data_IF_888315091263
#
_entry.id   IF_888315091263
#
_cell.length_a   1.000
_cell.length_b   1.000
_cell.length_c   1.000
_cell.angle_alpha   90.00
_cell.angle_beta   90.00
_cell.angle_gamma   90.00
#
_symmetry.space_group_name_H-M   'P 1'
#
loop_
_entity.id
_entity.type
_entity.pdbx_description
1 polymer ?
#
# COMPACT_ATOMS: atom_id res chain seq x y z
N UNK A 1 -67.42 74.73 6.69
CA UNK A 1 -68.00 74.25 5.50
C UNK A 1 -67.04 72.63 5.50
N UNK A 2 -67.79 71.15 5.55
CA UNK A 2 -66.60 70.25 5.40
C UNK A 2 -65.92 70.00 4.28
N UNK A 3 -64.99 69.31 4.15
CA UNK A 3 -65.45 68.03 4.32
C UNK A 3 -63.90 66.87 4.66
N UNK A 4 -63.84 65.91 5.51
CA UNK A 4 -62.76 65.44 5.74
C UNK A 4 -62.83 64.13 5.22
N UNK A 5 -61.23 63.49 5.01
CA UNK A 5 -61.20 62.36 4.07
C UNK A 5 -60.86 61.59 4.99
N UNK A 6 -61.11 60.40 5.89
CA UNK A 6 -60.62 59.46 6.23
C UNK A 6 -60.02 58.18 5.73
N UNK A 7 -58.68 57.93 6.14
CA UNK A 7 -58.32 56.65 5.17
C UNK A 7 -57.63 55.91 6.55
N UNK A 8 -57.79 54.65 7.21
CA UNK A 8 -57.16 53.80 7.63
C UNK A 8 -55.95 53.46 8.48
N UNK A 9 -56.20 53.58 9.66
CA UNK A 9 -55.29 53.04 10.72
C UNK A 9 -55.49 51.50 10.96
N UNK A 10 -54.10 50.72 10.83
CA UNK A 10 -54.61 49.37 10.45
C UNK A 10 -54.78 48.89 11.97
N UNK A 11 -55.63 47.41 12.46
CA UNK A 11 -55.78 47.30 13.47
C UNK A 11 -54.67 46.63 14.31
N UNK A 12 -54.15 46.94 15.41
CA UNK A 12 -53.21 46.45 16.20
C UNK A 12 -53.45 44.53 16.32
N UNK A 13 -54.00 44.00 15.84
CA UNK A 13 -54.38 42.68 16.07
C UNK A 13 -53.33 41.65 14.45
N UNK A 14 -52.86 42.16 13.61
CA UNK A 14 -51.75 41.43 12.79
C UNK A 14 -50.15 41.99 12.88
N UNK A 15 -49.66 42.64 14.08
CA UNK A 15 -48.46 42.63 14.02
C UNK A 15 -47.70 41.15 14.55
N UNK A 16 -48.30 40.29 15.01
CA UNK A 16 -47.45 38.97 15.97
C UNK A 16 -47.34 38.03 13.98
N UNK A 17 -47.91 37.99 13.50
CA UNK A 17 -48.29 37.35 12.00
C UNK A 17 -46.92 37.90 11.38
N UNK A 18 -47.08 39.21 11.27
CA UNK A 18 -46.10 39.63 10.27
C UNK A 18 -44.45 39.32 10.93
N UNK A 19 -44.04 39.13 12.38
CA UNK A 19 -43.02 38.92 13.06
C UNK A 19 -43.08 37.19 13.12
N UNK A 20 -43.61 36.34 12.74
CA UNK A 20 -43.75 35.11 12.38
C UNK A 20 -43.41 34.59 11.21
N UNK A 21 -43.48 35.37 10.01
CA UNK A 21 -43.64 34.97 8.81
C UNK A 21 -41.82 35.26 8.37
N UNK A 22 -41.42 36.58 9.18
CA UNK A 22 -39.96 36.78 8.56
C UNK A 22 -39.04 36.50 8.95
N UNK A 23 -39.17 35.40 10.62
CA UNK A 23 -38.28 34.23 11.12
C UNK A 23 -38.61 32.65 10.12
N UNK A 24 -39.46 32.28 9.86
CA UNK A 24 -39.44 31.33 8.96
C UNK A 24 -39.21 31.29 7.70
N UNK A 25 -39.22 32.86 7.16
CA UNK A 25 -37.99 32.78 5.84
C UNK A 25 -36.50 33.11 5.93
N UNK A 26 -36.04 33.86 7.16
CA UNK A 26 -34.78 33.07 7.53
C UNK A 26 -34.16 31.98 7.54
N UNK A 27 -35.23 31.08 8.34
CA UNK A 27 -34.52 29.70 8.95
C UNK A 27 -34.27 28.69 7.17
N UNK A 28 -35.31 29.25 6.53
CA UNK A 28 -35.69 28.51 5.35
C UNK A 28 -34.12 28.92 4.31
N UNK A 29 -33.42 29.82 4.43
CA UNK A 29 -32.27 30.50 4.13
C UNK A 29 -31.00 29.79 4.55
N UNK A 30 -30.83 29.60 5.86
CA UNK A 30 -30.35 29.24 6.78
C UNK A 30 -30.36 27.22 6.30
N UNK A 31 -31.17 26.79 6.10
CA UNK A 31 -31.50 25.74 5.18
C UNK A 31 -30.85 25.38 4.19
N UNK A 32 -30.83 26.00 3.15
CA UNK A 32 -30.17 26.37 1.61
C UNK A 32 -28.23 26.45 1.82
N UNK A 33 -27.91 26.65 3.13
CA UNK A 33 -26.63 26.88 2.95
C UNK A 33 -25.83 25.40 3.30
N UNK A 34 -26.68 24.72 3.03
CA UNK A 34 -25.53 23.06 3.13
C UNK A 34 -25.85 22.45 1.72
N UNK A 35 -26.90 23.30 0.78
CA UNK A 35 -26.77 22.88 -0.27
C UNK A 35 -25.81 23.68 -1.51
N UNK A 36 -25.44 24.76 -1.52
CA UNK A 36 -24.33 25.28 -1.76
C UNK A 36 -22.87 24.83 -1.60
N UNK A 37 -22.95 24.10 -0.48
CA UNK A 37 -20.93 23.16 -0.93
C UNK A 37 -21.20 21.99 -1.70
N UNK A 38 -22.24 21.24 -1.72
CA UNK A 38 -22.24 20.18 -2.44
C UNK A 38 -22.24 20.61 -4.40
N UNK A 39 -22.20 21.89 -4.40
CA UNK A 39 -21.99 22.60 -5.78
C UNK A 39 -20.63 22.98 -6.43
N UNK A 40 -19.56 23.29 -5.27
CA UNK A 40 -18.29 24.00 -5.46
C UNK A 40 -17.60 22.55 -6.33
N UNK A 41 -17.33 23.55 -7.67
CA UNK A 41 -16.06 22.40 -8.48
C UNK A 41 -15.22 21.94 -7.41
N UNK A 42 -14.83 20.80 -7.32
CA UNK A 42 -14.03 20.46 -6.33
C UNK A 42 -12.45 21.28 -6.98
N UNK A 43 -11.48 21.75 -5.82
CA UNK A 43 -11.15 22.53 -6.15
C UNK A 43 -9.46 22.13 -6.35
N UNK A 44 -9.53 20.72 -6.71
CA UNK A 44 -8.83 20.01 -7.46
C UNK A 44 -9.41 19.11 -8.43
N UNK A 45 -8.59 18.72 -10.02
CA UNK A 45 -9.20 17.49 -10.51
C UNK A 45 -9.20 16.60 -10.05
N UNK A 46 -10.16 15.53 -10.00
CA UNK A 46 -9.86 14.36 -9.52
C UNK A 46 -9.20 13.04 -10.25
N UNK A 47 -8.49 13.48 -11.64
CA UNK A 47 -7.89 13.11 -12.69
C UNK A 47 -6.41 12.62 -11.97
N UNK A 48 -6.04 11.69 -11.52
CA UNK A 48 -4.84 11.76 -11.34
C UNK A 48 -4.13 11.49 -12.19
N UNK A 49 -2.73 12.42 -12.23
CA UNK A 49 -1.71 12.25 -13.20
C UNK A 49 -0.33 11.26 -12.81
N UNK A 50 0.04 11.45 -14.14
CA UNK A 50 1.72 10.51 -13.47
C UNK A 50 3.14 10.99 -13.06
N UNK A 51 3.59 10.49 -12.14
CA UNK A 51 4.76 11.35 -11.70
C UNK A 51 6.08 10.85 -12.89
N UNK A 52 6.67 11.64 -13.50
CA UNK A 52 7.53 11.01 -14.72
C UNK A 52 8.91 10.47 -14.04
N UNK A 53 8.80 10.99 -12.60
CA UNK A 53 9.69 10.74 -11.75
C UNK A 53 10.12 9.44 -10.66
N UNK A 54 9.09 8.53 -10.77
CA UNK A 54 8.90 7.48 -10.43
C UNK A 54 9.53 6.26 -11.26
N UNK A 55 9.56 5.51 -10.43
CA UNK A 55 10.27 4.18 -11.20
C UNK A 55 9.32 3.42 -11.55
N UNK A 56 7.94 3.51 -10.36
CA UNK A 56 6.87 2.67 -10.63
C UNK A 56 5.81 3.82 -10.89
N UNK A 57 4.69 3.52 -11.72
CA UNK A 57 4.04 4.38 -12.00
C UNK A 57 3.13 4.81 -10.51
N UNK A 58 3.57 5.93 -10.53
CA UNK A 58 2.76 6.47 -9.16
C UNK A 58 1.98 8.31 -9.23
N UNK A 59 0.79 8.40 -8.82
CA UNK A 59 0.09 9.57 -9.00
C UNK A 59 1.04 10.78 -8.55
N UNK A 60 0.71 11.76 -9.34
CA UNK A 60 1.99 12.92 -8.79
C UNK A 60 1.68 13.88 -7.30
N UNK A 61 0.09 13.87 -7.53
CA UNK A 61 -0.31 13.83 -6.56
C UNK A 61 -0.04 12.99 -4.92
N UNK A 62 0.73 13.15 -4.11
CA UNK A 62 0.87 12.27 -3.24
C UNK A 62 1.41 12.66 -1.70
N UNK A 63 0.87 12.11 -0.46
CA UNK A 63 1.10 12.69 1.05
C UNK A 63 2.22 12.26 1.32
N UNK A 64 2.82 10.84 1.49
CA UNK A 64 4.41 9.95 1.00
C UNK A 64 4.00 9.53 0.34
N UNK A 65 5.36 9.21 -0.24
CA UNK A 65 6.18 8.57 -1.42
C UNK A 65 7.38 7.49 -0.91
N UNK A 66 7.57 6.14 -0.69
CA UNK A 66 8.64 5.81 -0.83
C UNK A 66 8.88 4.71 -1.64
N UNK A 67 10.36 4.56 -2.31
CA UNK A 67 10.64 3.58 -3.32
C UNK A 67 12.09 2.64 -2.56
N UNK A 68 11.51 1.55 -2.27
CA UNK A 68 12.58 0.24 -2.42
C UNK A 68 13.20 -0.51 -3.43
N UNK A 69 14.43 -0.87 -3.62
CA UNK A 69 14.44 -1.70 -4.25
C UNK A 69 15.75 -2.34 -4.03
N UNK A 70 15.37 -4.18 -3.90
CA UNK A 70 16.25 -4.83 -3.43
C UNK A 70 17.11 -5.61 -4.73
N UNK A 71 18.86 -5.15 -4.25
CA UNK A 71 19.85 -5.35 -5.06
C UNK A 71 20.83 -6.21 -4.32
N UNK A 72 21.23 -7.00 -4.94
CA UNK A 72 22.39 -7.78 -4.96
C UNK A 72 24.08 -8.00 -4.94
N UNK A 73 24.81 -8.12 -4.95
CA UNK A 73 25.76 -7.84 -5.29
C UNK A 73 26.27 -8.92 -6.37
N UNK A 74 26.88 -8.75 -7.44
CA UNK A 74 26.97 -9.07 -8.80
C UNK A 74 25.91 -9.45 -9.77
N UNK A 75 25.07 -8.95 -8.72
CA UNK A 75 23.49 -8.53 -10.18
C UNK A 75 22.99 -7.19 -10.13
N UNK A 76 23.43 -7.36 -11.50
CA UNK A 76 22.81 -5.42 -11.93
C UNK A 76 21.81 -4.98 -11.92
N UNK A 77 20.75 -5.56 -12.67
CA UNK A 77 19.39 -5.18 -12.53
C UNK A 77 18.58 -5.97 -10.90
N UNK A 78 17.66 -5.27 -10.44
CA UNK A 78 17.13 -5.01 -8.76
C UNK A 78 16.29 -6.41 -8.98
N UNK A 79 16.42 -7.56 -7.70
CA UNK A 79 15.62 -8.32 -7.32
C UNK A 79 14.36 -7.84 -7.82
N UNK A 80 13.97 -7.03 -6.71
CA UNK A 80 12.23 -6.79 -6.71
C UNK A 80 12.39 -4.72 -6.57
N UNK A 81 11.44 -4.52 -6.86
CA UNK A 81 10.42 -3.05 -6.38
C UNK A 81 9.85 -2.57 -6.11
N UNK A 82 9.78 -1.81 -4.84
CA UNK A 82 8.44 -1.68 -4.53
C UNK A 82 8.16 -0.31 -4.32
N UNK A 83 6.95 0.08 -4.93
CA UNK A 83 6.71 1.43 -4.56
C UNK A 83 5.52 1.89 -3.42
N UNK A 84 5.54 2.17 -2.22
CA UNK A 84 4.63 3.02 -1.58
C UNK A 84 4.12 4.35 -1.93
N UNK A 85 3.17 4.46 -1.66
CA UNK A 85 2.22 5.68 -1.64
C UNK A 85 1.13 6.04 -0.78
N UNK A 86 0.57 7.56 -0.60
CA UNK A 86 -0.52 7.38 -0.31
C UNK A 86 -1.16 8.19 -0.91
N UNK A 87 -2.27 8.78 -1.68
CA UNK A 87 -2.82 10.10 -2.22
C UNK A 87 -4.27 10.37 -1.78
N UNK A 88 -4.25 11.44 -1.64
CA UNK A 88 -5.68 11.40 -1.38
C UNK A 88 -7.16 11.91 -2.54
N UNK A 89 -7.46 10.17 -2.55
CA UNK A 89 -7.85 9.86 -3.60
C UNK A 89 -9.15 8.68 -3.74
N UNK A 90 -10.09 8.75 -4.53
CA UNK A 90 -10.58 7.28 -4.25
C UNK A 90 -10.25 6.46 -4.75
N UNK A 91 -10.65 5.03 -4.22
CA UNK A 91 -10.37 3.30 -3.97
C UNK A 91 -10.29 3.24 -5.88
N UNK A 92 -11.70 3.77 -6.49
CA UNK A 92 -12.06 3.24 -7.78
C UNK A 92 -11.01 4.38 -8.90
N UNK A 93 -10.93 5.44 -8.66
CA UNK A 93 -9.97 6.19 -9.28
C UNK A 93 -8.12 6.04 -9.22
N UNK A 94 -8.16 5.59 -8.32
CA UNK A 94 -6.99 4.78 -8.27
C UNK A 94 -6.68 3.57 -8.72
N UNK A 95 -7.04 2.57 -8.76
CA UNK A 95 -7.77 1.76 -9.76
C UNK A 95 -7.50 1.81 -11.58
N UNK A 96 -8.92 2.16 -11.63
CA UNK A 96 -8.48 3.40 -13.09
C UNK A 96 -6.79 3.98 -13.46
N UNK A 97 -6.68 4.10 -12.77
CA UNK A 97 -5.31 5.28 -12.30
C UNK A 97 -4.41 4.03 -13.26
N UNK A 98 -4.43 2.78 -12.19
CA UNK A 98 -3.54 1.82 -12.40
C UNK A 98 -3.59 0.82 -13.37
N UNK A 99 -4.77 0.16 -13.32
CA UNK A 99 -4.86 -0.19 -14.87
C UNK A 99 -4.81 0.28 -15.99
N UNK A 100 -4.79 2.00 -16.30
CA UNK A 100 -4.24 2.83 -17.41
C UNK A 100 -2.90 2.58 -17.61
N UNK A 101 -2.30 3.19 -16.76
CA UNK A 101 -0.76 3.52 -16.83
C UNK A 101 0.10 1.99 -16.84
N UNK A 102 -0.12 0.70 -15.85
CA UNK A 102 0.74 -0.23 -15.84
C UNK A 102 0.05 -1.09 -17.63
N UNK A 103 -0.97 -1.06 -17.84
CA UNK A 103 -1.41 -1.40 -19.38
C UNK A 103 -0.32 -0.69 -20.31
N UNK A 104 -0.43 0.54 -20.19
CA UNK A 104 0.41 1.64 -21.26
C UNK A 104 2.22 0.36 -21.20
N UNK A 105 2.44 -0.15 -19.64
CA UNK A 105 4.00 -0.67 -19.85
C UNK A 105 3.92 -1.91 -20.36
N UNK A 106 2.97 -2.59 -20.77
CA UNK A 106 2.41 -4.28 -21.17
C UNK A 106 2.25 -5.29 -20.19
N UNK A 107 1.54 -4.44 -18.90
CA UNK A 107 1.48 -5.33 -18.41
C UNK A 107 0.08 -6.04 -18.33
N UNK A 108 -0.26 -6.67 -17.80
CA UNK A 108 -1.81 -8.07 -18.02
C UNK A 108 -1.87 -7.96 -16.63
N UNK A 109 -3.09 -7.63 -16.35
CA UNK A 109 -4.05 -8.03 -15.26
C UNK A 109 -4.10 -9.86 -15.55
N UNK A 110 -3.94 -10.33 -14.08
CA UNK A 110 -4.76 -11.83 -13.99
C UNK A 110 -5.46 -11.49 -12.83
N UNK A 111 -6.56 -13.16 -13.58
CA UNK A 111 -7.87 -12.79 -12.66
C UNK A 111 -7.95 -13.70 -11.65
N UNK A 112 -6.73 -14.63 -11.54
CA UNK A 112 -6.10 -15.28 -10.69
C UNK A 112 -6.19 -14.54 -9.13
N UNK A 113 -6.56 -14.78 -8.34
CA UNK A 113 -6.40 -14.11 -6.45
C UNK A 113 -6.62 -12.59 -6.91
N UNK A 114 -7.80 -11.97 -7.98
CA UNK A 114 -8.19 -10.63 -7.82
C UNK A 114 -9.18 -10.53 -6.36
N UNK A 115 -8.60 -9.47 -5.68
CA UNK A 115 -9.97 -8.94 -4.61
C UNK A 115 -10.29 -7.66 -4.91
N UNK A 116 -11.54 -7.29 -4.85
CA UNK A 116 -11.78 -6.15 -5.45
C UNK A 116 -13.45 -5.85 -4.15
N UNK A 117 -13.23 -4.86 -3.08
CA UNK A 117 -13.87 -4.88 -2.27
C UNK A 117 -14.15 -3.21 -1.97
N UNK A 118 -15.24 -2.82 -1.04
CA UNK A 118 -15.43 -1.50 -0.86
C UNK A 118 -14.26 -0.79 -0.66
N UNK A 119 -13.24 -1.24 0.58
CA UNK A 119 -12.60 -0.65 1.26
C UNK A 119 -10.85 -0.80 0.71
N UNK A 120 -10.63 -1.87 -0.09
CA UNK A 120 -9.66 -2.59 -0.32
C UNK A 120 -9.41 -3.44 -1.52
N UNK A 121 -7.96 -3.07 -2.57
CA UNK A 121 -8.15 -4.03 -3.68
C UNK A 121 -6.75 -4.59 -3.77
N UNK A 122 -6.72 -5.96 -4.55
CA UNK A 122 -5.90 -6.49 -4.23
C UNK A 122 -5.63 -7.02 -5.82
N UNK A 123 -4.65 -6.89 -6.77
CA UNK A 123 -4.44 -6.78 -8.35
C UNK A 123 -3.07 -8.21 -8.29
N UNK A 124 -3.46 -8.80 -9.58
CA UNK A 124 -1.90 -9.61 -9.81
C UNK A 124 -1.78 -8.96 -11.04
N UNK A 125 -0.46 -8.67 -11.58
CA UNK A 125 -0.33 -8.80 -13.07
C UNK A 125 1.05 -9.76 -13.48
N UNK A 126 0.73 -10.03 -14.59
CA UNK A 126 2.49 -10.05 -15.49
C UNK A 126 2.84 -8.60 -16.22
N UNK A 127 4.20 -8.76 -15.58
CA UNK A 127 5.00 -7.24 -15.76
C UNK A 127 6.09 -8.50 -17.17
N UNK A 128 6.60 -7.34 -17.87
CA UNK A 128 8.32 -7.72 -18.81
C UNK A 128 9.06 -8.39 -17.74
N UNK A 129 9.10 -7.49 -16.61
CA UNK A 129 10.63 -8.28 -15.66
C UNK A 129 9.86 -9.62 -15.21
N UNK A 130 8.71 -9.94 -14.86
CA UNK A 130 7.98 -11.01 -14.17
C UNK A 130 7.23 -10.37 -12.95
N UNK A 131 6.43 -11.56 -12.12
CA UNK A 131 5.54 -11.31 -11.43
C UNK A 131 5.54 -9.57 -10.61
N UNK A 132 4.15 -8.87 -10.63
CA UNK A 132 4.05 -7.80 -10.34
C UNK A 132 2.59 -8.04 -9.13
N UNK A 133 2.72 -7.34 -8.17
CA UNK A 133 1.14 -6.76 -7.28
C UNK A 133 0.83 -5.34 -7.18
N UNK A 134 -0.20 -5.22 -7.11
CA UNK A 134 -0.51 -3.94 -6.75
C UNK A 134 -1.76 -4.38 -5.49
N UNK A 135 -1.38 -3.27 -4.23
CA UNK A 135 -2.40 -3.84 -2.91
C UNK A 135 -3.00 -1.85 -2.95
N UNK A 136 -4.25 -1.73 -2.93
CA UNK A 136 -5.11 -0.58 -2.70
C UNK A 136 -5.76 -0.54 -1.10
N UNK A 137 -5.52 0.53 -0.02
CA UNK A 137 -6.31 0.30 0.92
C UNK A 137 -7.06 1.55 1.21
N UNK A 138 -8.48 2.09 1.48
CA UNK A 138 -8.75 2.98 1.47
C UNK A 138 -8.90 3.20 3.37
N UNK A 139 -8.78 4.56 3.51
CA UNK A 139 -8.37 4.79 4.87
C UNK A 139 -8.73 5.88 5.36
N UNK A 140 -9.28 7.27 6.13
CA UNK A 140 -9.28 8.50 6.40
C UNK A 140 -9.29 9.62 5.17
N UNK A 141 -10.27 9.10 4.25
CA UNK A 141 -10.20 9.94 2.83
C UNK A 141 -9.13 9.78 2.09
N UNK A 142 -8.24 8.87 2.30
CA UNK A 142 -6.76 8.65 1.73
C UNK A 142 -7.08 6.88 1.10
N UNK A 143 -6.32 7.13 -0.08
CA UNK A 143 -5.85 5.09 -0.54
C UNK A 143 -4.50 5.14 -0.34
N UNK A 144 -4.18 4.16 0.38
CA UNK A 144 -2.62 4.19 0.18
C UNK A 144 -2.69 3.02 -0.53
N UNK A 145 -1.26 2.88 -1.54
CA UNK A 145 -0.87 2.58 -2.42
C UNK A 145 0.23 1.60 -2.50
N UNK A 146 0.22 0.10 -2.64
CA UNK A 146 1.80 -0.50 -2.35
C UNK A 146 2.10 -1.18 -4.21
N UNK A 147 2.79 -1.12 -4.57
CA UNK A 147 2.90 -2.14 -5.74
C UNK A 147 4.40 -2.90 -5.69
N UNK A 148 4.63 -3.97 -6.16
CA UNK A 148 5.81 -4.63 -6.16
C UNK A 148 5.89 -5.33 -8.04
N UNK A 149 6.80 -4.52 -7.60
CA UNK A 149 7.32 -5.57 -8.98
C UNK A 149 8.74 -6.51 -9.20
N UNK A 150 8.45 -7.59 -9.00
CA UNK A 150 9.67 -8.97 -8.82
C UNK A 150 10.10 -9.11 -10.34
N UNK A 151 11.58 -9.25 -10.27
CA UNK A 151 12.75 -9.44 -11.57
C UNK A 151 12.83 -10.80 -11.50
N UNK A 152 12.04 -12.13 -12.67
CA UNK A 152 12.57 -13.35 -12.69
C UNK A 152 14.03 -13.48 -12.83
N UNK A 153 14.35 -12.70 -14.37
CA UNK A 153 15.67 -13.09 -14.66
C UNK A 153 16.69 -12.95 -13.78
N UNK A 154 16.74 -11.59 -12.91
CA UNK A 154 17.39 -10.97 -11.80
C UNK A 154 17.64 -11.89 -10.65
N UNK A 155 16.42 -12.86 -10.22
CA UNK A 155 16.31 -14.04 -9.03
C UNK A 155 17.30 -14.96 -9.63
N UNK A 156 16.68 -15.90 -10.74
CA UNK A 156 17.33 -16.62 -11.26
C UNK A 156 18.26 -16.65 -11.57
N UNK A 157 19.28 -15.35 -12.04
CA UNK A 157 20.88 -15.42 -12.45
C UNK A 157 21.55 -15.14 -10.29
N UNK A 158 20.28 -15.01 -9.79
CA UNK A 158 20.92 -14.77 -8.06
C UNK A 158 21.02 -16.26 -7.89
N UNK A 159 20.62 -17.24 -8.45
CA UNK A 159 20.04 -18.46 -7.73
C UNK A 159 19.10 -18.39 -6.61
N UNK A 160 18.22 -17.37 -6.36
CA UNK A 160 17.10 -17.14 -5.36
C UNK A 160 15.79 -17.09 -5.92
N UNK A 161 15.70 -17.77 -7.05
CA UNK A 161 13.98 -18.22 -7.90
C UNK A 161 13.14 -19.16 -6.73
N UNK A 162 12.29 -18.89 -6.36
CA UNK A 162 11.40 -20.44 -5.65
C UNK A 162 10.81 -21.70 -6.52
N UNK A 163 11.16 -22.32 -6.11
CA UNK A 163 10.55 -23.67 -6.83
C UNK A 163 8.87 -23.25 -6.71
N UNK A 164 8.67 -23.40 -8.48
CA UNK A 164 6.33 -23.60 -8.21
C UNK A 164 5.86 -23.84 -7.23
N UNK A 165 4.79 -22.87 -6.40
CA UNK A 165 4.02 -23.10 -5.41
C UNK A 165 4.70 -23.50 -4.37
N UNK A 166 6.16 -22.77 -4.44
CA UNK A 166 7.06 -23.22 -3.11
C UNK A 166 7.67 -21.50 -2.81
N UNK A 167 8.15 -21.15 -1.63
CA UNK A 167 8.94 -19.90 -1.57
C UNK A 167 10.23 -20.79 -1.04
N UNK A 168 11.42 -19.80 -0.75
CA UNK A 168 12.82 -20.02 -0.80
C UNK A 168 13.33 -19.00 0.91
N UNK A 169 13.42 -19.52 1.82
CA UNK A 169 14.05 -18.98 2.67
C UNK A 169 16.05 -18.89 2.22
N UNK A 170 16.72 -17.93 2.57
CA UNK A 170 18.16 -18.22 2.62
C UNK A 170 18.67 -17.39 3.89
N UNK A 171 19.50 -18.39 4.23
CA UNK A 171 20.19 -18.24 5.60
C UNK A 171 21.31 -17.86 5.54
N UNK A 172 21.84 -16.44 5.81
CA UNK A 172 23.08 -16.05 5.65
C UNK A 172 23.67 -15.96 6.99
N UNK A 173 25.21 -16.04 7.33
CA UNK A 173 25.93 -16.32 8.62
C UNK A 173 26.82 -15.50 7.62
N UNK A 174 27.16 -13.69 8.04
CA UNK A 174 28.25 -13.46 7.91
C UNK A 174 28.75 -12.88 9.32
N UNK A 175 28.86 -13.27 10.46
CA UNK A 175 29.62 -13.18 11.54
C UNK A 175 30.86 -14.02 12.03
N UNK A 176 31.17 -13.76 12.94
CA UNK A 176 32.94 -14.35 13.40
C UNK A 176 32.79 -15.59 14.12
N UNK A 177 31.48 -16.03 14.52
CA UNK A 177 30.56 -17.19 14.95
C UNK A 177 29.79 -18.33 14.27
N UNK A 178 29.70 -19.71 14.90
CA UNK A 178 29.10 -20.07 14.15
C UNK A 178 27.31 -20.11 14.77
N UNK A 179 26.31 -20.11 13.50
CA UNK A 179 25.32 -19.72 13.83
C UNK A 179 24.01 -20.73 13.62
N UNK A 180 23.18 -21.12 14.14
CA UNK A 180 22.64 -22.49 14.13
C UNK A 180 20.78 -21.29 13.67
N UNK A 181 20.31 -21.85 12.48
CA UNK A 181 18.91 -21.53 12.35
C UNK A 181 17.64 -22.80 12.41
N UNK A 182 16.88 -22.64 13.71
CA UNK A 182 15.88 -23.51 13.85
C UNK A 182 14.18 -23.14 12.98
N UNK A 183 13.78 -23.58 11.91
CA UNK A 183 12.47 -23.10 11.53
C UNK A 183 11.62 -24.33 10.75
N UNK A 184 10.40 -24.61 11.45
CA UNK A 184 9.70 -25.80 10.53
C UNK A 184 9.98 -26.97 11.26
N UNK A 185 10.19 -27.19 12.60
CA UNK A 185 11.97 -28.14 13.27
C UNK A 185 12.40 -28.36 12.32
N UNK A 186 13.36 -28.05 11.77
CA UNK A 186 14.28 -28.45 10.57
C UNK A 186 15.26 -27.51 11.46
N UNK A 187 16.77 -28.27 11.88
CA UNK A 187 17.94 -27.36 12.04
C UNK A 187 18.85 -27.10 11.55
N UNK A 188 19.38 -25.90 10.85
CA UNK A 188 20.92 -26.07 9.81
C UNK A 188 21.75 -24.78 10.51
N UNK A 189 22.70 -25.42 10.48
CA UNK A 189 24.04 -25.06 11.11
C UNK A 189 24.35 -24.68 9.93
N UNK A 190 25.10 -23.41 10.04
CA UNK A 190 26.02 -22.73 9.58
C UNK A 190 27.31 -21.78 10.21
N UNK A 191 28.59 -22.46 9.81
CA UNK A 191 30.47 -21.89 10.25
C UNK A 191 30.35 -20.60 9.81
N UNK A 192 30.95 -20.17 10.49
CA UNK A 192 31.21 -18.41 10.50
C UNK A 192 31.88 -18.05 9.07
N UNK A 193 31.38 -17.16 8.14
CA UNK A 193 31.85 -16.16 7.53
C UNK A 193 31.77 -17.45 6.11
N UNK A 194 30.40 -18.92 6.00
CA UNK A 194 30.83 -19.27 5.33
C UNK A 194 29.15 -18.83 4.12
N UNK A 195 29.45 -19.38 2.91
CA UNK A 195 28.20 -19.35 1.47
C UNK A 195 27.06 -19.79 2.46
N UNK A 196 25.84 -18.33 1.70
CA UNK A 196 24.37 -18.77 2.07
C UNK A 196 23.87 -20.03 1.92
N UNK A 197 22.78 -20.71 2.92
CA UNK A 197 22.41 -22.03 2.23
C UNK A 197 20.72 -21.43 2.10
N UNK A 198 20.07 -21.92 0.73
CA UNK A 198 18.77 -21.70 0.62
C UNK A 198 18.21 -23.21 1.20
N UNK A 199 16.88 -22.83 1.22
CA UNK A 199 16.12 -23.76 2.20
C UNK A 199 14.32 -23.66 1.21
N UNK A 200 13.74 -25.13 0.72
CA UNK A 200 12.82 -24.65 0.11
C UNK A 200 11.39 -24.86 1.33
N UNK A 201 10.59 -24.44 0.93
CA UNK A 201 9.51 -23.98 2.65
C UNK A 201 8.36 -24.00 1.52
N UNK A 202 7.25 -24.56 2.05
CA UNK A 202 5.72 -24.50 1.52
C UNK A 202 5.45 -23.00 1.80
N UNK A 203 4.16 -22.50 1.08
CA UNK A 203 3.26 -21.50 1.93
C UNK A 203 3.08 -21.49 3.28
N UNK A 204 3.41 -20.92 3.69
CA UNK A 204 2.30 -20.73 5.43
C UNK A 204 3.36 -19.86 6.56
N UNK A 205 2.65 -19.91 7.91
CA UNK A 205 3.22 -19.13 8.90
C UNK A 205 4.15 -20.30 9.57
N UNK A 206 5.86 -19.74 9.55
CA UNK A 206 6.48 -20.27 10.63
C UNK A 206 7.13 -19.75 11.77
N UNK A 207 7.36 -20.26 12.71
CA UNK A 207 7.92 -19.66 14.04
C UNK A 207 9.39 -20.24 13.54
N UNK A 208 10.44 -19.23 13.66
CA UNK A 208 11.67 -19.90 13.53
C UNK A 208 12.87 -19.49 14.92
N UNK A 209 13.99 -19.72 15.08
CA UNK A 209 15.11 -19.02 15.77
C UNK A 209 16.55 -19.32 15.34
N UNK A 210 17.02 -18.23 15.14
CA UNK A 210 18.63 -18.14 15.24
C UNK A 210 19.25 -18.29 16.64
N UNK A 211 20.28 -18.84 16.64
CA UNK A 211 21.16 -19.31 18.04
C UNK A 211 22.73 -19.22 17.42
N UNK A 212 23.38 -18.52 18.20
CA UNK A 212 24.23 -18.19 18.03
C UNK A 212 24.96 -18.78 20.22
N UNK A 213 26.12 -18.76 20.04
CA UNK A 213 26.77 -19.77 21.55
C UNK A 213 26.79 -18.59 22.48
N UNK A 214 26.87 -17.34 22.37
CA UNK A 214 26.76 -16.23 23.69
C UNK A 214 25.62 -15.88 23.74
N UNK A 215 24.44 -16.05 22.69
CA UNK A 215 23.35 -15.51 22.87
C UNK A 215 21.85 -16.13 23.38
N UNK A 216 20.88 -15.52 23.98
CA UNK A 216 19.85 -15.87 23.72
C UNK A 216 18.92 -16.36 22.79
N UNK A 217 18.94 -17.15 22.35
CA UNK A 217 17.53 -17.55 21.36
C UNK A 217 16.05 -16.68 21.31
N UNK A 218 15.80 -15.84 20.26
CA UNK A 218 14.56 -15.41 20.26
C UNK A 218 13.51 -15.87 19.34
N UNK A 219 12.48 -16.24 19.29
CA UNK A 219 10.96 -17.25 18.62
C UNK A 219 11.12 -15.89 18.19
N UNK A 220 11.00 -16.02 16.46
CA UNK A 220 10.17 -14.77 15.80
C UNK A 220 9.07 -15.49 14.81
N UNK A 221 8.66 -14.95 14.14
CA UNK A 221 7.47 -15.70 13.10
C UNK A 221 7.66 -14.54 11.94
N UNK A 222 7.64 -15.72 11.14
CA UNK A 222 8.25 -15.29 9.60
C UNK A 222 6.77 -15.89 8.46
N UNK A 223 5.75 -15.16 8.46
CA UNK A 223 4.65 -15.31 7.23
C UNK A 223 5.40 -16.09 5.53
N UNK A 224 5.34 -16.93 5.31
CA UNK A 224 5.87 -17.48 3.81
C UNK A 224 4.61 -17.82 2.64
N UNK A 225 4.77 -17.05 1.27
CA UNK A 225 4.08 -17.09 0.56
C UNK A 225 4.73 -17.39 -0.82
N UNK A 226 4.15 -18.46 -1.19
CA UNK A 226 4.80 -18.66 -2.71
C UNK A 226 5.13 -17.96 -3.74
N UNK A 227 6.23 -18.10 -4.06
CA UNK A 227 6.89 -17.43 -5.31
C UNK A 227 7.90 -16.22 -4.20
N UNK A 228 7.90 -16.31 -3.36
CA UNK A 228 8.60 -15.21 -2.61
C UNK A 228 9.84 -15.83 -2.13
N UNK A 229 11.07 -15.35 -2.07
CA UNK A 229 12.01 -14.94 -1.67
C UNK A 229 12.44 -14.05 -0.35
N UNK A 230 12.62 -15.09 0.92
CA UNK A 230 13.16 -14.11 1.89
C UNK A 230 14.72 -14.35 2.65
N UNK A 231 15.59 -13.80 3.12
CA UNK A 231 17.02 -13.76 3.48
C UNK A 231 16.53 -13.58 5.23
N UNK A 232 17.27 -14.43 5.80
CA UNK A 232 17.64 -14.64 7.19
C UNK A 232 19.27 -14.62 7.94
N UNK A 233 19.69 -13.05 8.38
CA UNK A 233 20.58 -12.59 8.32
C UNK A 233 21.44 -12.52 9.58
N UNK A 234 22.53 -13.11 9.86
CA UNK A 234 22.72 -13.22 10.92
C UNK A 234 24.23 -12.17 10.32
N UNK A 235 24.04 -10.71 11.35
CA UNK A 235 24.99 -9.71 10.94
C UNK A 235 26.68 -9.62 11.32
N UNK A 236 27.80 -9.21 11.12
CA UNK A 236 29.29 -9.22 11.60
C UNK A 236 29.25 -8.88 12.64
N UNK A 237 28.83 -8.19 13.75
CA UNK A 237 28.34 -8.42 14.95
C UNK A 237 27.68 -9.43 15.71
N UNK A 238 27.56 -10.14 15.22
CA UNK A 238 26.51 -11.55 15.67
C UNK A 238 24.84 -10.94 15.74
N UNK A 239 24.10 -9.97 15.15
CA UNK A 239 23.21 -9.37 15.81
C UNK A 239 22.10 -9.87 14.56
N UNK A 240 20.71 -10.84 14.86
CA UNK A 240 20.13 -10.82 13.82
C UNK A 240 19.49 -9.65 13.34
N UNK A 241 19.51 -9.37 11.70
CA UNK A 241 18.81 -8.38 11.11
C UNK A 241 17.90 -8.93 10.59
N UNK A 242 16.47 -7.75 10.68
CA UNK A 242 15.10 -8.00 10.52
C UNK A 242 15.06 -8.53 9.03
N UNK A 243 14.40 -9.50 8.68
CA UNK A 243 14.24 -10.73 7.52
C UNK A 243 13.93 -9.65 6.51
N UNK A 244 14.49 -10.04 5.25
CA UNK A 244 14.37 -9.15 4.00
C UNK A 244 13.66 -10.19 2.98
N UNK A 245 12.75 -9.56 2.26
CA UNK A 245 12.80 -10.23 0.79
C UNK A 245 13.27 -10.17 -0.22
N UNK A 246 14.06 -10.78 -0.80
CA UNK A 246 14.21 -10.45 -1.91
C UNK A 246 13.93 -10.37 -2.95
N UNK A 247 13.11 -11.31 -3.34
CA UNK A 247 12.10 -11.50 -4.60
C UNK A 247 10.74 -11.60 -3.76
#
# INVERSE_FOLDING_TARGET
MATVGHGARAPARWQPIACGLVLLASCLLAASAGAFVSNLPPLFSPALTLDPAAKLPAPARYSFRGTHTTVMPGIEAPLRTRLETTVPAQLGDVVRFYRTELGKLGWREKPEGAVIAADHVQLSFASPLGPAALQLARKDGSTSIHIVQKNADAASRANIMPEPGQAMLVFSNISGTDATLTIDAKTVKRAAGTNAVSLDLAPGRYSYELRLPDRSATTKTLDIVAGDTWELTVGPDGDVWPPLQLY
#
